data_IF_289960261105
#
_entry.id   IF_289960261105
#
_cell.length_a   1.000
_cell.length_b   1.000
_cell.length_c   1.000
_cell.angle_alpha   90.00
_cell.angle_beta   90.00
_cell.angle_gamma   90.00
#
_symmetry.space_group_name_H-M   'P 1'
#
loop_
_entity.id
_entity.type
_entity.pdbx_description
1 polymer ?
#
# COMPACT_ATOMS: atom_id res chain seq x y z
N UNK A 1 8.15 -14.11 51.08
CA UNK A 1 8.73 -14.48 50.14
C UNK A 1 9.13 -13.52 48.87
N UNK A 2 10.06 -12.87 48.74
CA UNK A 2 10.29 -11.78 47.92
C UNK A 2 10.02 -12.12 46.68
N UNK A 3 9.15 -11.52 45.94
CA UNK A 3 8.82 -11.53 44.39
C UNK A 3 10.01 -11.20 43.29
N UNK A 4 10.74 -11.91 43.11
CA UNK A 4 11.33 -11.30 41.99
C UNK A 4 10.47 -11.06 40.72
N UNK A 5 10.46 -9.98 40.64
CA UNK A 5 10.41 -8.95 39.15
C UNK A 5 11.53 -9.82 38.57
N UNK A 6 10.99 -10.68 37.62
CA UNK A 6 11.88 -10.51 36.11
C UNK A 6 11.76 -9.56 35.53
N UNK A 7 13.16 -9.16 35.20
CA UNK A 7 13.78 -7.82 34.26
C UNK A 7 13.33 -7.86 33.09
N UNK A 8 12.54 -7.02 32.74
CA UNK A 8 12.08 -6.48 31.13
C UNK A 8 13.40 -7.25 30.15
N UNK A 9 12.86 -8.33 29.05
CA UNK A 9 13.68 -8.92 28.38
C UNK A 9 14.36 -7.63 27.69
N UNK A 10 15.71 -8.06 27.34
CA UNK A 10 16.36 -7.25 26.74
C UNK A 10 15.92 -6.47 25.86
N UNK A 11 15.76 -5.02 24.79
CA UNK A 11 15.32 -4.86 23.33
C UNK A 11 16.07 -5.60 22.31
N UNK A 12 15.42 -5.56 21.39
CA UNK A 12 16.16 -6.17 20.50
C UNK A 12 16.95 -5.45 19.62
N UNK A 13 18.41 -5.92 19.30
CA UNK A 13 19.36 -4.97 18.72
C UNK A 13 18.78 -4.87 17.00
N UNK A 14 19.40 -3.61 16.47
CA UNK A 14 18.81 -3.13 15.59
C UNK A 14 18.35 -3.93 14.08
N UNK A 15 19.49 -4.97 14.11
CA UNK A 15 19.50 -5.56 12.94
C UNK A 15 18.64 -6.91 13.20
N UNK A 16 17.87 -7.32 14.14
CA UNK A 16 16.92 -8.24 15.01
C UNK A 16 15.45 -7.26 14.45
N UNK A 17 15.17 -6.44 15.16
CA UNK A 17 14.52 -5.53 15.04
C UNK A 17 14.01 -5.17 13.40
N UNK A 18 15.21 -4.78 12.48
CA UNK A 18 14.51 -4.33 11.13
C UNK A 18 13.85 -5.33 10.24
N UNK A 19 14.95 -6.66 10.79
CA UNK A 19 14.34 -7.98 10.35
C UNK A 19 13.04 -8.43 10.53
N UNK A 20 12.31 -8.49 11.81
CA UNK A 20 10.80 -8.58 12.29
C UNK A 20 10.18 -7.42 12.05
N UNK A 21 10.35 -6.14 11.83
CA UNK A 21 9.26 -5.01 10.83
C UNK A 21 9.18 -5.75 9.23
N UNK A 22 10.57 -5.60 8.48
CA UNK A 22 10.33 -6.11 7.07
C UNK A 22 9.43 -7.06 7.12
N UNK A 23 9.69 -7.89 8.06
CA UNK A 23 8.95 -9.48 7.98
C UNK A 23 7.56 -8.92 7.76
N UNK A 24 6.78 -8.49 8.88
CA UNK A 24 5.52 -7.66 8.96
C UNK A 24 5.23 -6.91 7.77
N UNK A 25 6.13 -6.34 7.07
CA UNK A 25 5.66 -5.92 5.76
C UNK A 25 5.69 -6.85 4.47
N UNK A 26 6.28 -7.45 4.84
CA UNK A 26 6.60 -8.63 3.31
C UNK A 26 5.46 -9.25 3.90
N UNK A 27 5.00 -10.23 4.87
CA UNK A 27 3.51 -10.65 5.56
C UNK A 27 2.50 -9.60 4.65
N UNK A 28 2.35 -8.59 5.28
CA UNK A 28 1.11 -8.07 4.64
C UNK A 28 0.84 -7.71 3.24
N UNK A 29 1.95 -7.53 2.50
CA UNK A 29 2.01 -7.47 0.48
C UNK A 29 1.58 -9.20 0.71
N UNK A 30 2.23 -10.12 0.87
CA UNK A 30 2.06 -11.20 0.50
C UNK A 30 0.75 -11.46 0.64
N UNK A 31 -0.04 -11.63 1.84
CA UNK A 31 -1.74 -12.11 2.42
C UNK A 31 -2.27 -11.01 1.28
N UNK A 32 -2.18 -9.68 1.26
CA UNK A 32 -2.89 -9.06 0.89
C UNK A 32 -2.70 -9.61 -0.58
N UNK A 33 -1.97 -9.69 -1.84
CA UNK A 33 -1.45 -10.10 -2.82
C UNK A 33 -2.20 -11.46 -3.11
N UNK A 34 -2.34 -12.56 -2.24
CA UNK A 34 -2.54 -13.78 -2.23
C UNK A 34 -4.06 -13.60 -2.39
N UNK A 35 -5.11 -12.55 -1.53
CA UNK A 35 -5.75 -12.51 -1.56
C UNK A 35 -6.85 -12.36 -2.86
N UNK A 36 -5.77 -10.77 -3.26
CA UNK A 36 -6.64 -9.98 -4.42
C UNK A 36 -6.57 -11.15 -5.81
N UNK A 37 -5.14 -11.62 -5.87
CA UNK A 37 -4.88 -12.33 -7.20
C UNK A 37 -5.85 -13.50 -7.02
N UNK A 38 -6.98 -13.89 -6.12
CA UNK A 38 -7.71 -15.12 -5.94
C UNK A 38 -9.58 -14.60 -6.03
N UNK A 39 -9.25 -13.19 -6.00
CA UNK A 39 -11.14 -12.75 -6.11
C UNK A 39 -11.69 -13.59 -7.27
N UNK A 40 -11.36 -13.80 -8.27
CA UNK A 40 -12.34 -14.31 -9.13
C UNK A 40 -12.72 -15.69 -8.73
N UNK A 41 -12.02 -17.01 -8.05
CA UNK A 41 -12.70 -17.85 -7.39
C UNK A 41 -13.63 -17.36 -6.41
N UNK A 42 -13.21 -16.25 -5.31
CA UNK A 42 -14.21 -15.81 -4.58
C UNK A 42 -15.64 -15.28 -4.56
N UNK A 43 -15.71 -14.70 -5.92
CA UNK A 43 -17.08 -14.70 -6.48
C UNK A 43 -18.01 -15.88 -7.01
N UNK A 44 -17.16 -16.57 -7.97
CA UNK A 44 -17.55 -18.39 -8.13
C UNK A 44 -18.15 -18.68 -7.06
N UNK A 45 -17.00 -19.01 -6.00
CA UNK A 45 -17.21 -19.44 -4.95
C UNK A 45 -18.88 -19.22 -4.09
N UNK A 46 -19.22 -18.14 -4.10
CA UNK A 46 -20.09 -17.26 -3.28
C UNK A 46 -20.91 -16.56 -4.70
N UNK A 47 -20.93 -16.58 -5.74
CA UNK A 47 -22.15 -16.13 -6.53
C UNK A 47 -21.93 -14.94 -6.32
N UNK A 48 -20.47 -13.51 -6.16
CA UNK A 48 -20.52 -12.16 -6.13
C UNK A 48 -20.14 -11.73 -7.40
N UNK A 49 -21.63 -10.86 -7.90
CA UNK A 49 -21.51 -9.81 -9.26
C UNK A 49 -19.99 -8.75 -8.53
N UNK A 50 -19.82 -8.09 -9.51
CA UNK A 50 -19.07 -6.82 -9.77
C UNK A 50 -19.35 -5.97 -8.49
N UNK A 51 -20.39 -5.84 -8.34
CA UNK A 51 -21.04 -4.69 -7.29
C UNK A 51 -21.01 -4.92 -5.67
N UNK A 52 -21.55 -6.60 -5.70
CA UNK A 52 -21.22 -7.26 -5.08
C UNK A 52 -19.92 -7.19 -3.96
N UNK A 53 -18.77 -7.70 -4.59
CA UNK A 53 -17.55 -7.33 -4.51
C UNK A 53 -16.96 -6.40 -4.04
N UNK A 54 -17.45 -5.36 -5.05
CA UNK A 54 -16.89 -3.97 -4.44
C UNK A 54 -17.31 -3.35 -3.29
N UNK A 55 -18.42 -3.81 -2.84
CA UNK A 55 -19.21 -3.69 -1.23
C UNK A 55 -18.41 -4.22 -0.64
N UNK A 56 -17.78 -5.60 -0.81
CA UNK A 56 -17.15 -6.13 0.48
C UNK A 56 -15.46 -5.72 0.20
N UNK A 57 -14.95 -4.84 -0.85
CA UNK A 57 -14.05 -4.49 -0.88
C UNK A 57 -13.82 -2.98 0.07
N UNK A 58 -15.15 -2.22 -0.27
CA UNK A 58 -15.32 -0.71 -0.06
C UNK A 58 -15.07 -1.18 1.72
N UNK A 59 -15.79 -2.29 2.22
CA UNK A 59 -16.12 -2.68 3.57
C UNK A 59 -14.70 -2.84 4.08
N UNK A 60 -13.99 -3.28 3.35
CA UNK A 60 -12.19 -3.98 3.72
C UNK A 60 -11.53 -3.04 3.86
N UNK A 61 -11.39 -1.75 3.04
CA UNK A 61 -10.69 -0.91 3.32
C UNK A 61 -11.35 0.31 4.20
N UNK A 62 -12.79 0.47 4.18
CA UNK A 62 -12.91 1.47 5.64
C UNK A 62 -12.62 1.16 6.50
N UNK A 63 -13.12 -0.35 7.13
CA UNK A 63 -11.84 -1.21 8.33
C UNK A 63 -11.03 -0.71 8.58
N UNK A 64 -9.91 -1.37 7.52
CA UNK A 64 -8.80 -1.35 7.37
C UNK A 64 -8.42 0.56 8.02
N UNK A 65 -9.08 1.31 7.83
CA UNK A 65 -8.93 2.92 8.18
C UNK A 65 -9.22 2.79 9.82
N UNK A 66 -10.26 2.24 9.80
CA UNK A 66 -10.38 2.08 11.10
C UNK A 66 -9.59 1.58 12.12
N UNK A 67 -9.08 0.39 11.43
CA UNK A 67 -8.21 -0.34 12.41
C UNK A 67 -6.67 0.97 12.06
N UNK A 68 -6.53 1.01 11.30
CA UNK A 68 -5.30 2.57 11.61
C UNK A 68 -5.68 3.24 13.05
N UNK A 69 -6.91 3.93 12.92
CA UNK A 69 -7.00 5.09 14.05
C UNK A 69 -7.65 4.42 15.20
N UNK A 70 -7.78 2.66 15.32
CA UNK A 70 -7.18 2.20 16.82
C UNK A 70 -6.42 1.89 17.00
N UNK A 71 -5.28 1.25 16.03
CA UNK A 71 -3.54 1.35 16.39
C UNK A 71 -3.50 2.59 16.82
N UNK A 72 -3.65 3.84 15.94
CA UNK A 72 -3.16 5.49 16.70
C UNK A 72 -3.77 5.49 18.49
N UNK A 73 -4.88 5.52 18.95
CA UNK A 73 -5.35 5.15 20.45
C UNK A 73 -4.85 3.99 20.71
N UNK A 74 -4.63 3.08 20.56
CA UNK A 74 -3.94 1.60 21.45
C UNK A 74 -2.56 1.44 21.27
N UNK A 75 -1.61 2.11 20.70
CA UNK A 75 0.12 2.34 20.69
C UNK A 75 0.25 3.10 21.94
N UNK A 76 -0.14 4.28 22.12
CA UNK A 76 0.42 4.93 22.77
C UNK A 76 -0.11 4.40 24.27
N UNK A 77 -0.97 3.11 24.39
CA UNK A 77 -1.39 2.67 25.66
C UNK A 77 -0.71 1.25 26.13
N UNK A 78 -0.54 0.18 24.91
CA UNK A 78 -0.41 -0.64 25.01
C UNK A 78 1.09 -1.18 24.59
N UNK A 79 1.84 -0.20 23.27
CA UNK A 79 2.81 -0.18 23.07
C UNK A 79 2.69 -0.35 21.22
N UNK A 80 2.80 -0.11 20.37
CA UNK A 80 2.91 0.04 18.93
C UNK A 80 3.44 -1.94 18.90
N UNK A 81 4.39 -2.50 19.43
CA UNK A 81 4.66 -3.82 19.00
C UNK A 81 3.67 -5.07 19.07
N UNK A 82 2.89 -4.48 20.65
CA UNK A 82 1.33 -5.76 20.93
C UNK A 82 0.80 -5.26 20.14
N UNK A 83 0.46 -4.16 20.23
CA UNK A 83 -0.61 -3.97 19.18
C UNK A 83 -0.55 -4.40 17.40
N UNK A 84 0.77 -4.39 17.21
CA UNK A 84 1.18 -4.81 15.56
C UNK A 84 1.15 -6.46 15.66
N UNK A 85 1.32 -7.42 17.11
CA UNK A 85 1.21 -8.82 16.91
C UNK A 85 -0.37 -9.18 16.90
N UNK A 86 -1.17 -8.12 17.77
CA UNK A 86 -2.63 -8.22 17.86
C UNK A 86 -3.11 -8.12 16.45
N UNK A 87 -2.86 -7.18 15.10
CA UNK A 87 -2.87 -7.13 14.31
C UNK A 87 -2.78 -8.82 13.36
N UNK A 88 -1.83 -8.66 13.74
CA UNK A 88 -1.05 -9.65 12.93
C UNK A 88 -1.59 -11.32 12.84
N UNK A 89 -1.90 -11.62 14.36
CA UNK A 89 -3.36 -12.56 14.59
C UNK A 89 -4.45 -12.59 14.02
N UNK A 90 -4.84 -11.07 14.14
CA UNK A 90 -6.12 -11.10 13.43
C UNK A 90 -6.29 -11.17 11.91
N UNK A 91 -5.36 -10.85 11.76
CA UNK A 91 -4.56 -11.18 9.65
C UNK A 91 -5.07 -13.04 9.69
N UNK A 92 -3.93 -13.05 10.64
CA UNK A 92 -3.72 -14.95 10.17
C UNK A 92 -5.19 -15.89 10.98
N UNK A 93 -5.96 -15.33 11.73
CA UNK A 93 -7.52 -15.98 12.37
C UNK A 93 -8.11 -15.73 10.69
N UNK A 94 -8.03 -14.15 10.08
CA UNK A 94 -9.53 -13.78 9.50
C UNK A 94 -8.98 -14.30 8.24
N UNK A 95 -7.50 -14.93 7.46
CA UNK A 95 -7.41 -15.51 6.35
C UNK A 95 -7.63 -17.05 6.33
N UNK A 96 -7.59 -17.63 7.29
CA UNK A 96 -7.93 -19.37 8.00
C UNK A 96 -9.62 -18.72 7.93
N UNK A 97 -10.44 -18.04 8.02
CA UNK A 97 -11.70 -18.16 8.21
C UNK A 97 -12.20 -18.07 6.71
N UNK A 98 -11.52 -16.86 6.04
CA UNK A 98 -11.94 -16.51 4.88
C UNK A 98 -12.01 -17.30 3.77
N UNK A 99 -11.05 -18.41 3.56
CA UNK A 99 -10.65 -19.51 2.66
C UNK A 99 -11.09 -20.64 3.23
N UNK A 100 -11.85 -21.27 4.30
CA UNK A 100 -12.60 -22.01 4.91
C UNK A 100 -13.94 -21.82 5.43
N UNK A 101 -14.47 -20.73 5.23
CA UNK A 101 -15.35 -20.07 5.01
C UNK A 101 -16.68 -21.15 4.71
N UNK A 102 -17.37 -21.75 5.65
CA UNK A 102 -19.09 -22.68 5.31
C UNK A 102 -20.16 -21.81 4.48
N UNK A 103 -19.99 -20.59 4.87
CA UNK A 103 -21.06 -19.65 4.58
C UNK A 103 -20.87 -18.23 4.00
N UNK A 104 -21.30 -17.59 3.00
CA UNK A 104 -21.06 -15.97 2.32
C UNK A 104 -21.18 -15.25 3.98
N UNK A 105 -22.00 -15.42 5.04
CA UNK A 105 -21.85 -14.36 5.77
C UNK A 105 -20.77 -14.68 6.70
N UNK A 106 -20.10 -15.87 6.62
CA UNK A 106 -19.02 -16.29 7.53
C UNK A 106 -17.77 -15.51 6.90
N UNK A 107 -17.71 -15.61 5.10
CA UNK A 107 -16.60 -15.31 4.63
C UNK A 107 -16.48 -13.66 4.56
N UNK A 108 -17.63 -13.04 4.39
CA UNK A 108 -18.05 -11.33 4.67
C UNK A 108 -17.19 -10.48 5.95
N UNK A 109 -17.80 -11.26 6.93
CA UNK A 109 -17.22 -11.10 8.60
C UNK A 109 -15.75 -11.38 8.90
N UNK A 110 -15.48 -12.67 8.14
CA UNK A 110 -13.84 -12.33 7.91
C UNK A 110 -12.88 -11.67 7.18
N UNK A 111 -13.47 -11.35 6.00
CA UNK A 111 -12.92 -9.98 5.18
C UNK A 111 -13.21 -8.69 6.22
N UNK A 112 -13.88 -8.07 6.71
CA UNK A 112 -14.51 -7.20 7.63
C UNK A 112 -13.12 -7.66 8.82
N UNK A 113 -13.02 -8.30 9.70
CA UNK A 113 -12.14 -8.60 10.61
C UNK A 113 -10.53 -8.32 10.15
N UNK A 114 -10.34 -9.08 8.53
CA UNK A 114 -8.95 -8.89 7.56
C UNK A 114 -8.89 -7.01 7.83
N UNK A 115 -9.93 -6.33 6.98
CA UNK A 115 -9.79 -5.42 6.82
C UNK A 115 -9.32 -4.48 8.13
N UNK A 116 -10.13 -4.60 9.58
CA UNK A 116 -9.51 -4.33 10.46
C UNK A 116 -7.84 -5.06 10.65
N UNK A 117 -8.04 -5.87 11.16
CA UNK A 117 -6.43 -6.40 10.83
C UNK A 117 -5.19 -5.54 10.19
N UNK A 118 -5.87 -5.78 9.11
CA UNK A 118 -4.82 -4.79 8.07
C UNK A 118 -4.60 -3.58 8.42
N UNK A 119 -5.56 -2.63 9.05
CA UNK A 119 -5.48 -1.04 9.26
C UNK A 119 -4.58 -0.99 10.63
N UNK A 120 -4.38 -2.03 11.75
CA UNK A 120 -3.25 -2.29 12.81
C UNK A 120 -2.29 -2.32 12.34
N UNK A 121 -2.01 -3.37 11.38
CA UNK A 121 -1.03 -3.58 11.25
C UNK A 121 0.12 -2.90 9.85
N UNK A 122 -0.72 -2.05 9.10
CA UNK A 122 -0.15 -1.02 8.45
C UNK A 122 0.45 0.28 9.40
N UNK A 123 -0.72 0.59 10.00
CA UNK A 123 -0.52 1.86 11.33
C UNK A 123 0.77 0.95 12.29
N UNK A 124 0.96 0.50 12.79
CA UNK A 124 1.58 -0.02 13.76
C UNK A 124 3.42 -0.62 13.02
N UNK A 125 2.91 -0.95 11.99
CA UNK A 125 3.88 -1.35 11.09
C UNK A 125 5.23 -0.03 10.69
N UNK A 126 4.40 1.08 10.26
CA UNK A 126 4.89 2.02 10.35
C UNK A 126 5.51 2.48 11.41
N UNK A 127 4.88 2.81 12.21
CA UNK A 127 5.32 3.28 13.89
C UNK A 127 6.51 1.95 13.75
N UNK A 128 6.72 1.26 14.09
CA UNK A 128 7.74 0.69 14.41
C UNK A 128 9.02 0.86 13.59
N UNK A 129 8.66 1.00 12.30
CA UNK A 129 9.79 1.78 10.99
C UNK A 129 10.52 2.88 11.19
N UNK A 130 9.67 3.71 11.76
CA UNK A 130 10.04 5.03 12.19
C UNK A 130 10.44 5.41 13.55
N UNK A 131 10.36 4.26 14.03
CA UNK A 131 11.20 4.39 15.88
C UNK A 131 12.65 3.58 15.63
N UNK A 132 12.53 2.68 14.05
CA UNK A 132 13.79 2.24 13.95
C UNK A 132 14.90 2.86 12.93
N UNK A 133 14.33 4.20 12.47
CA UNK A 133 14.94 4.99 11.56
C UNK A 133 15.84 5.77 12.88
N UNK A 134 14.80 6.12 13.99
CA UNK A 134 15.22 6.89 15.12
C UNK A 134 16.35 6.24 15.84
N UNK A 135 16.25 5.03 15.88
CA UNK A 135 17.34 4.29 16.73
C UNK A 135 18.63 4.26 15.78
N UNK A 136 18.84 4.09 14.75
CA UNK A 136 19.34 3.94 13.59
C UNK A 136 20.20 4.99 12.96
N UNK A 137 19.50 6.08 13.07
CA UNK A 137 19.87 7.21 12.31
C UNK A 137 19.95 7.45 10.51
N UNK A 138 19.17 6.67 10.14
CA UNK A 138 19.04 6.54 9.12
C UNK A 138 18.02 6.05 8.23
N UNK A 139 17.67 6.44 7.03
CA UNK A 139 16.32 5.58 6.42
C UNK A 139 16.18 4.68 6.40
N UNK A 140 14.76 3.82 6.85
CA UNK A 140 14.51 1.94 6.36
C UNK A 140 13.31 2.37 6.09
N UNK A 141 11.83 3.11 6.11
CA UNK A 141 11.16 2.55 5.31
C UNK A 141 10.62 2.66 4.16
N UNK A 142 11.70 2.73 3.63
CA UNK A 142 11.49 2.57 1.68
C UNK A 142 11.62 0.74 1.68
N UNK A 143 12.89 0.15 2.80
CA UNK A 143 13.02 -1.02 2.78
C UNK A 143 12.35 -1.62 3.07
N UNK A 144 11.19 -1.38 3.97
CA UNK A 144 10.13 -1.61 5.06
C UNK A 144 8.89 -2.18 3.63
N UNK A 145 9.05 -0.74 3.13
CA UNK A 145 7.84 -1.36 1.68
C UNK A 145 8.58 -1.65 0.46
N UNK A 146 9.53 -2.44 0.37
CA UNK A 146 10.36 -3.14 -0.56
C UNK A 146 10.12 -4.21 -0.16
N UNK A 147 9.85 -4.79 1.06
CA UNK A 147 9.66 -6.12 1.61
C UNK A 147 8.02 -6.36 1.47
N UNK A 148 7.65 -5.45 1.37
CA UNK A 148 5.77 -5.51 1.18
C UNK A 148 5.93 -6.14 -0.56
N UNK A 149 6.38 -5.19 -0.83
CA UNK A 149 6.32 -5.48 -2.90
C UNK A 149 7.34 -7.10 -3.02
N UNK A 150 8.15 -7.18 -2.42
CA UNK A 150 8.71 -8.43 -2.01
C UNK A 150 7.79 -9.64 -1.71
N UNK A 151 6.75 -9.37 -0.80
CA UNK A 151 5.95 -10.15 -0.43
C UNK A 151 4.71 -10.64 -1.21
N UNK A 152 4.69 -9.35 -2.21
CA UNK A 152 3.52 -9.68 -3.28
C UNK A 152 4.17 -10.20 -4.31
N UNK A 153 4.69 -10.23 -4.78
CA UNK A 153 5.47 -10.75 -6.23
C UNK A 153 5.52 -12.27 -5.44
N UNK A 154 6.23 -12.61 -3.92
CA UNK A 154 6.22 -13.97 -3.94
C UNK A 154 4.64 -14.79 -4.41
N UNK A 155 3.90 -13.86 -3.36
CA UNK A 155 2.07 -14.26 -3.24
C UNK A 155 1.64 -14.18 -4.73
N UNK A 156 2.42 -13.92 -5.47
CA UNK A 156 1.74 -13.92 -7.15
C UNK A 156 2.38 -15.21 -7.86
N UNK A 157 3.44 -14.94 -7.54
CA UNK A 157 4.26 -16.30 -8.17
C UNK A 157 3.79 -17.63 -7.34
N UNK A 158 3.36 -18.09 -6.15
CA UNK A 158 3.19 -18.81 -5.43
C UNK A 158 1.25 -19.34 -5.90
N UNK A 159 0.61 -17.59 -6.18
CA UNK A 159 -0.43 -18.24 -6.98
C UNK A 159 -0.47 -18.75 -8.15
N UNK A 160 0.63 -18.29 -9.04
CA UNK A 160 0.89 -19.36 -10.75
C UNK A 160 1.15 -20.85 -10.17
N UNK A 161 1.83 -21.09 -9.35
CA UNK A 161 2.19 -22.24 -9.14
C UNK A 161 1.67 -23.43 -8.46
N UNK A 162 0.61 -22.96 -7.62
CA UNK A 162 -0.10 -23.63 -7.23
C UNK A 162 -1.71 -23.56 -7.75
N UNK A 163 -1.95 -22.74 -8.36
CA UNK A 163 -2.90 -22.79 -9.23
C UNK A 163 -4.06 -24.01 -9.05
N UNK A 164 -3.68 -25.09 -9.67
CA UNK A 164 -3.94 -26.88 -9.17
C UNK A 164 -4.14 -27.26 -7.87
N UNK A 165 -3.94 -26.75 -6.80
CA UNK A 165 -3.88 -27.16 -5.32
C UNK A 165 -5.34 -26.97 -4.75
N UNK A 166 -5.94 -27.99 -3.97
CA UNK A 166 -7.19 -27.78 -3.15
C UNK A 166 -7.53 -26.10 -2.70
N UNK A 167 -8.36 -25.45 -2.67
CA UNK A 167 -8.50 -24.31 -2.00
C UNK A 167 -8.38 -24.37 -0.61
N UNK A 168 -8.77 -25.31 0.03
CA UNK A 168 -8.29 -25.28 1.56
C UNK A 168 -6.75 -25.16 1.57
N UNK A 169 -5.50 -25.59 0.73
CA UNK A 169 -4.55 -25.03 0.81
C UNK A 169 -4.00 -23.44 1.00
N UNK A 170 -4.76 -22.37 0.14
CA UNK A 170 -4.45 -21.65 0.56
C UNK A 170 -4.38 -20.37 1.94
N UNK A 171 -5.15 -21.63 2.98
CA UNK A 171 -5.13 -21.25 4.53
C UNK A 171 -3.90 -21.69 4.87
N UNK A 172 -2.47 -22.00 4.33
CA UNK A 172 -1.63 -22.36 4.79
C UNK A 172 -1.12 -20.81 4.52
N UNK A 173 -1.24 -19.77 4.03
CA UNK A 173 -1.01 -18.34 4.09
C UNK A 173 -0.72 -18.19 5.64
N UNK A 174 -2.09 -17.99 6.35
CA UNK A 174 -2.13 -17.73 7.38
C UNK A 174 -0.96 -17.86 8.49
N UNK A 175 0.03 -18.77 8.15
CA UNK A 175 1.25 -19.06 9.02
C UNK A 175 2.06 -17.93 9.32
N UNK A 176 2.15 -17.40 7.72
CA UNK A 176 3.08 -16.38 7.86
C UNK A 176 2.75 -14.98 8.92
N UNK A 177 1.52 -14.89 8.79
CA UNK A 177 1.58 -13.45 10.21
C UNK A 177 1.54 -14.68 11.02
N UNK A 178 0.84 -15.66 11.79
CA UNK A 178 1.35 -15.99 13.03
C UNK A 178 2.90 -16.25 13.25
N UNK A 179 3.91 -16.60 12.37
CA UNK A 179 5.53 -16.28 12.43
C UNK A 179 5.53 -15.01 12.99
N UNK A 180 5.42 -14.24 12.10
CA UNK A 180 5.90 -12.62 11.84
C UNK A 180 5.16 -12.01 13.38
N UNK A 181 3.67 -12.64 13.95
CA UNK A 181 3.73 -12.26 15.38
C UNK A 181 4.20 -12.43 16.03
N UNK A 182 5.30 -13.26 16.44
CA UNK A 182 6.47 -14.19 17.35
C UNK A 182 7.44 -13.26 17.44
N UNK A 183 7.91 -12.54 16.07
CA UNK A 183 8.82 -11.79 15.58
C UNK A 183 9.40 -10.80 17.03
N UNK A 184 10.98 -10.04 17.16
CA UNK A 184 11.17 -9.45 17.77
C UNK A 184 11.44 -7.60 17.16
N UNK A 185 9.82 -7.21 17.96
CA UNK A 185 9.56 -5.95 17.50
C UNK A 185 10.19 -4.87 18.93
N UNK A 186 10.32 -3.98 18.35
CA UNK A 186 11.20 -2.60 19.27
C UNK A 186 9.63 -2.48 20.65
N UNK A 187 10.43 -2.51 21.71
CA UNK A 187 9.71 -1.83 23.11
C UNK A 187 9.33 0.02 22.68
N UNK A 188 8.69 -0.03 22.91
CA UNK A 188 8.53 1.70 23.09
C UNK A 188 9.46 2.32 24.09
N UNK A 189 10.50 3.22 23.48
CA UNK A 189 10.70 4.12 24.39
C UNK A 189 9.92 4.92 25.24
N UNK A 190 9.56 5.24 26.60
CA UNK A 190 9.33 6.14 27.09
C UNK A 190 9.44 7.73 27.51
N UNK A 191 9.02 8.40 26.66
CA UNK A 191 9.73 9.13 26.30
C UNK A 191 9.46 10.26 25.16
N UNK A 192 9.33 9.61 24.28
CA UNK A 192 8.84 10.67 23.04
C UNK A 192 7.56 10.58 22.72
N UNK A 193 7.02 11.00 23.91
CA UNK A 193 5.44 11.98 23.04
C UNK A 193 6.08 13.26 22.14
N UNK A 194 5.79 12.97 20.79
CA UNK A 194 5.77 14.11 20.23
C UNK A 194 4.68 14.74 20.35
N UNK A 195 4.95 16.65 21.36
CA UNK A 195 4.30 17.26 21.61
C UNK A 195 3.98 17.57 20.23
N UNK A 196 2.68 17.98 20.11
CA UNK A 196 2.14 17.74 18.79
C UNK A 196 2.24 19.62 18.90
N UNK A 197 3.22 20.74 18.68
CA UNK A 197 3.51 22.00 18.34
C UNK A 197 2.75 22.18 17.28
N UNK A 198 1.59 22.82 17.33
CA UNK A 198 0.82 23.75 16.06
C UNK A 198 2.13 24.72 14.97
N UNK A 199 2.80 24.10 14.15
CA UNK A 199 3.82 24.59 13.53
C UNK A 199 2.87 25.15 11.88
N UNK A 200 3.30 25.99 11.50
CA UNK A 200 2.83 26.56 9.90
C UNK A 200 3.38 25.65 8.80
N UNK A 201 2.25 24.58 8.46
CA UNK A 201 2.60 23.84 8.04
C UNK A 201 2.20 24.16 6.60
N UNK A 202 2.38 24.10 5.24
CA UNK A 202 2.40 24.81 4.19
C UNK A 202 1.44 23.70 3.25
N UNK A 203 0.34 23.11 3.75
CA UNK A 203 -0.76 22.42 3.98
C UNK A 203 -1.86 22.37 2.34
N UNK A 204 -1.57 23.58 1.62
CA UNK A 204 -2.11 23.57 0.58
C UNK A 204 -0.96 22.94 -0.61
N UNK A 205 0.50 23.54 -0.45
CA UNK A 205 1.37 22.83 -1.67
C UNK A 205 1.66 20.71 -0.90
N UNK A 206 1.25 20.53 0.11
CA UNK A 206 1.24 19.29 0.69
C UNK A 206 -0.14 18.76 -0.21
N UNK A 207 -1.22 19.05 0.39
CA UNK A 207 -2.63 18.16 -0.40
C UNK A 207 -2.32 18.16 -1.73
N UNK A 208 -1.44 19.31 -2.56
CA UNK A 208 -1.51 19.02 -4.36
C UNK A 208 -0.70 17.66 -4.20
N UNK A 209 0.30 17.40 -3.67
CA UNK A 209 1.50 16.49 -3.78
C UNK A 209 0.61 15.45 -3.23
N UNK A 210 -0.44 15.11 -1.85
CA UNK A 210 -1.36 14.12 -1.59
C UNK A 210 -2.40 13.55 -2.71
N UNK A 211 -2.82 14.58 -3.49
CA UNK A 211 -3.79 14.40 -4.75
C UNK A 211 -3.22 13.55 -5.71
N UNK A 212 -1.79 13.51 -5.56
CA UNK A 212 -0.78 12.56 -7.05
C UNK A 212 -0.49 11.59 -6.14
N UNK A 213 -0.46 11.44 -4.87
CA UNK A 213 -0.28 9.73 -4.13
C UNK A 213 -1.72 9.34 -3.91
N UNK A 214 -3.19 9.98 -4.16
CA UNK A 214 -4.68 9.89 -4.07
C UNK A 214 -4.81 8.91 -5.65
N UNK A 215 -4.18 9.31 -6.62
CA UNK A 215 -3.96 8.88 -8.10
C UNK A 215 -3.37 8.03 -8.19
N UNK A 216 -2.27 7.97 -7.55
CA UNK A 216 -1.41 6.99 -7.89
C UNK A 216 -2.23 5.74 -6.87
N UNK A 217 -2.47 5.58 -5.56
CA UNK A 217 -3.30 4.56 -4.97
C UNK A 217 -4.26 3.96 -5.54
N UNK A 218 -5.26 5.18 -6.54
CA UNK A 218 -6.36 4.44 -7.06
C UNK A 218 -6.02 3.50 -8.26
N UNK A 219 -4.80 3.79 -8.52
CA UNK A 219 -4.59 3.12 -10.06
C UNK A 219 -3.60 1.86 -9.45
N UNK A 220 -2.66 2.20 -8.33
CA UNK A 220 -2.35 0.81 -8.11
C UNK A 220 -3.37 -0.36 -7.65
N UNK A 221 -4.31 0.61 -6.64
CA UNK A 221 -5.01 -0.70 -5.68
C UNK A 221 -6.01 -1.14 -7.33
N UNK A 222 -6.62 -0.65 -8.07
CA UNK A 222 -7.26 -0.89 -9.16
C UNK A 222 -7.00 -1.95 -9.89
N UNK A 223 -5.39 -2.05 -10.32
CA UNK A 223 -4.36 -3.01 -10.93
C UNK A 223 -4.65 -4.67 -10.27
N UNK A 224 -4.33 -4.02 -8.67
CA UNK A 224 -3.91 -4.67 -8.02
C UNK A 224 -5.33 -5.71 -7.44
N UNK A 225 -6.47 -5.15 -7.33
CA UNK A 225 -7.39 -5.96 -6.70
C UNK A 225 -8.25 -6.57 -8.36
N UNK A 226 -8.81 -5.47 -9.40
CA UNK A 226 -9.58 -5.59 -10.46
C UNK A 226 -8.48 -6.82 -11.38
N UNK A 227 -7.29 -6.16 -11.42
CA UNK A 227 -6.25 -6.97 -12.48
C UNK A 227 -6.80 -8.34 -12.99
N UNK A 228 -6.74 -8.99 -12.06
CA UNK A 228 -7.23 -10.67 -12.21
C UNK A 228 -8.40 -11.19 -12.26
N UNK A 229 -9.75 -10.27 -11.83
CA UNK A 229 -10.69 -10.34 -12.06
C UNK A 229 -11.11 -9.68 -13.91
N UNK A 230 -10.19 -8.65 -14.01
CA UNK A 230 -10.53 -8.03 -15.24
C UNK A 230 -9.84 -9.13 -16.53
N UNK A 231 -8.78 -9.71 -15.87
CA UNK A 231 -8.87 -10.98 -17.17
C UNK A 231 -9.37 -12.41 -16.98
N UNK A 232 -10.06 -12.81 -15.91
CA UNK A 232 -11.11 -13.35 -15.73
C UNK A 232 -12.30 -13.31 -16.79
N UNK A 233 -12.77 -11.97 -15.85
CA UNK A 233 -14.23 -11.81 -16.83
C UNK A 233 -14.31 -11.14 -17.81
N UNK A 234 -13.37 -10.94 -18.03
CA UNK A 234 -13.24 -10.01 -19.88
C UNK A 234 -12.67 -10.47 -20.93
N UNK A 235 -11.53 -11.93 -20.26
CA UNK A 235 -11.32 -12.64 -21.56
C UNK A 235 -11.42 -13.88 -21.07
N UNK A 236 -12.12 -14.43 -20.33
CA UNK A 236 -12.39 -15.89 -19.59
C UNK A 236 -11.10 -16.52 -19.59
N UNK A 237 -10.16 -15.87 -19.29
CA UNK A 237 -8.46 -16.27 -19.15
C UNK A 237 -8.01 -17.18 -17.83
N UNK A 238 -7.49 -18.45 -18.34
CA UNK A 238 -7.27 -19.35 -17.37
C UNK A 238 -6.83 -19.40 -15.95
N UNK A 239 -7.79 -19.82 -15.56
CA UNK A 239 -7.50 -19.67 -13.73
C UNK A 239 -6.17 -19.69 -13.17
N UNK A 240 -5.41 -20.16 -13.45
CA UNK A 240 -3.99 -20.40 -13.29
C UNK A 240 -3.04 -19.38 -13.97
N UNK A 241 -3.81 -18.71 -14.66
CA UNK A 241 -2.92 -17.61 -15.46
C UNK A 241 -3.49 -16.10 -15.14
N UNK A 242 -4.45 -16.00 -14.86
CA UNK A 242 -5.30 -14.57 -13.72
C UNK A 242 -4.26 -13.80 -13.19
N UNK A 243 -3.29 -14.29 -11.82
CA UNK A 243 -2.19 -13.72 -11.30
C UNK A 243 -1.43 -12.79 -12.41
N UNK A 244 -1.26 -12.93 -13.37
CA UNK A 244 -0.46 -12.39 -14.33
C UNK A 244 -0.56 -11.04 -14.32
N UNK A 245 -1.78 -10.84 -14.31
CA UNK A 245 -2.49 -9.55 -13.84
C UNK A 245 -1.49 -8.45 -12.95
N UNK A 246 -0.72 -8.96 -11.84
CA UNK A 246 -0.52 -8.72 -10.72
C UNK A 246 1.08 -8.61 -10.48
N UNK A 247 1.75 -9.75 -11.36
CA UNK A 247 2.85 -10.34 -11.01
C UNK A 247 3.78 -9.35 -11.85
N UNK A 248 3.63 -9.15 -13.27
CA UNK A 248 4.71 -8.72 -14.26
C UNK A 248 4.40 -7.11 -13.82
N UNK A 249 3.42 -6.61 -13.45
CA UNK A 249 3.41 -5.31 -12.86
C UNK A 249 4.11 -5.15 -11.73
N UNK A 250 3.94 -6.01 -10.80
CA UNK A 250 5.08 -5.83 -9.38
C UNK A 250 6.31 -5.53 -9.88
N UNK A 251 6.29 -6.58 -10.47
CA UNK A 251 7.99 -6.89 -11.09
C UNK A 251 8.41 -5.35 -11.72
N UNK A 252 7.76 -5.08 -12.44
CA UNK A 252 8.37 -3.81 -13.31
C UNK A 252 8.25 -2.68 -12.35
N UNK A 253 6.98 -2.09 -11.66
CA UNK A 253 7.23 -1.09 -10.59
C UNK A 253 8.61 -1.38 -9.69
N UNK A 254 8.55 -2.48 -9.42
CA UNK A 254 10.11 -2.90 -8.22
C UNK A 254 11.36 -2.51 -8.78
N UNK A 255 11.34 -3.03 -10.23
CA UNK A 255 12.78 -2.67 -10.95
C UNK A 255 12.75 -1.67 -11.04
N UNK A 256 11.71 -0.55 -11.87
CA UNK A 256 12.20 0.82 -12.10
C UNK A 256 12.10 1.54 -10.51
N UNK A 257 11.74 1.19 -9.14
CA UNK A 257 12.06 1.72 -8.02
C UNK A 257 13.39 1.75 -8.02
N UNK A 258 13.92 0.53 -8.07
CA UNK A 258 15.51 -0.01 -7.63
C UNK A 258 16.33 1.27 -8.52
N UNK A 259 15.74 1.77 -9.67
CA UNK A 259 16.54 2.71 -10.60
C UNK A 259 15.84 4.22 -10.32
N UNK A 260 15.05 4.64 -9.41
CA UNK A 260 14.21 5.36 -8.98
C UNK A 260 14.71 6.96 -9.09
N UNK A 261 15.76 6.84 -8.02
CA UNK A 261 16.55 7.73 -7.31
C UNK A 261 17.41 7.94 -8.24
N UNK A 262 18.57 7.48 -8.98
CA UNK A 262 19.03 7.83 -10.19
C UNK A 262 18.28 8.72 -11.62
N UNK A 263 16.83 7.97 -11.43
CA UNK A 263 16.16 8.90 -12.80
C UNK A 263 16.06 10.05 -12.37
N UNK A 264 15.86 10.34 -10.84
CA UNK A 264 14.72 12.05 -10.19
C UNK A 264 16.23 12.38 -10.45
N UNK A 265 17.58 12.15 -9.95
CA UNK A 265 18.57 13.25 -10.15
C UNK A 265 18.75 13.48 -11.54
N UNK A 266 18.64 12.72 -12.52
CA UNK A 266 19.13 12.90 -13.71
C UNK A 266 18.32 13.66 -14.73
N UNK A 267 16.82 13.46 -14.39
CA UNK A 267 16.24 13.84 -15.58
C UNK A 267 15.16 15.20 -14.47
N UNK A 268 15.38 14.70 -13.18
CA UNK A 268 14.32 15.88 -12.18
C UNK A 268 13.00 15.16 -12.13
N UNK A 269 12.33 15.53 -10.57
CA UNK A 269 11.06 14.84 -10.28
C UNK A 269 9.98 14.99 -11.32
N UNK A 270 9.96 16.27 -11.68
CA UNK A 270 8.55 17.04 -12.66
C UNK A 270 8.67 16.08 -13.75
N UNK A 271 9.63 16.14 -14.49
CA UNK A 271 9.86 15.49 -15.86
C UNK A 271 9.76 13.81 -15.79
N UNK A 272 10.65 13.16 -14.48
CA UNK A 272 10.17 11.91 -14.69
C UNK A 272 8.57 11.54 -14.32
N UNK A 273 7.87 12.12 -13.38
CA UNK A 273 6.07 11.82 -13.01
C UNK A 273 5.68 12.43 -14.29
N UNK A 274 5.85 12.83 -14.99
CA UNK A 274 4.99 13.39 -16.51
C UNK A 274 5.56 11.94 -17.22
N UNK A 275 6.72 11.94 -17.20
CA UNK A 275 6.82 10.73 -18.65
C UNK A 275 6.30 9.33 -17.75
N UNK A 276 6.32 9.28 -16.42
CA UNK A 276 5.44 8.52 -15.83
C UNK A 276 3.97 8.10 -16.03
N UNK A 277 3.18 9.25 -15.74
CA UNK A 277 2.08 9.51 -16.25
C UNK A 277 1.69 9.26 -17.59
N UNK A 278 2.47 9.45 -18.48
CA UNK A 278 2.40 9.31 -19.93
C UNK A 278 2.59 7.73 -20.38
N UNK A 279 3.66 7.01 -19.34
CA UNK A 279 3.46 5.80 -19.61
C UNK A 279 2.19 4.92 -19.31
N UNK A 280 1.92 5.35 -17.90
CA UNK A 280 0.83 4.72 -17.25
C UNK A 280 -0.60 5.40 -18.22
N UNK A 281 -0.62 6.35 -18.82
CA UNK A 281 -1.91 6.93 -19.60
C UNK A 281 -1.83 5.65 -20.87
N UNK A 282 -0.70 5.42 -21.77
CA UNK A 282 -0.68 4.34 -22.62
C UNK A 282 -0.76 2.93 -22.34
N UNK A 283 -0.73 2.57 -21.27
CA UNK A 283 -0.79 1.17 -20.36
C UNK A 283 -2.29 1.38 -19.91
N UNK A 284 -3.01 2.12 -19.49
CA UNK A 284 -4.14 1.95 -19.46
C UNK A 284 -5.27 2.19 -20.19
N UNK A 285 -4.81 2.92 -21.46
CA UNK A 285 -5.65 2.74 -22.43
C UNK A 285 -5.54 1.32 -23.57
N UNK A 286 -4.29 0.99 -22.83
CA UNK A 286 -3.95 -0.74 -23.86
C UNK A 286 -4.79 -1.58 -23.16
N UNK A 287 -5.08 -1.58 -21.97
CA UNK A 287 -5.93 -2.45 -20.53
C UNK A 287 -7.24 -1.93 -21.44
N UNK A 288 -7.60 -1.05 -21.52
CA UNK A 288 -9.14 -0.58 -21.48
C UNK A 288 -9.13 -1.29 -23.18
N UNK A 289 -8.49 -1.02 -24.25
CA UNK A 289 -8.66 -1.62 -25.23
C UNK A 289 -8.15 -2.44 -25.99
N UNK A 290 -7.24 -3.48 -24.30
CA UNK A 290 -7.06 -4.83 -25.12
C UNK A 290 -8.20 -6.03 -26.24
N UNK A 291 -7.46 -6.94 -27.09
CA UNK A 291 -8.64 -7.01 -27.62
C UNK A 291 -8.47 -8.79 -26.82
N UNK A 292 -6.93 -9.07 -26.04
CA UNK A 292 -7.18 -10.24 -25.37
C UNK A 292 -6.41 -10.12 -24.11
N UNK A 293 -6.16 -11.21 -23.24
CA UNK A 293 -5.21 -10.97 -21.45
C UNK A 293 -4.26 -10.87 -21.86
N UNK A 294 -3.59 -11.45 -23.03
CA UNK A 294 -1.74 -11.47 -22.93
C UNK A 294 -1.42 -9.62 -23.02
N UNK A 295 -2.25 -9.50 -23.71
CA UNK A 295 -2.68 -7.85 -24.34
C UNK A 295 -2.71 -6.63 -23.30
N UNK A 296 -3.71 -7.28 -22.41
CA UNK A 296 -4.01 -6.62 -20.61
C UNK A 296 -2.51 -6.84 -19.82
N UNK A 297 -1.99 -7.82 -20.00
CA UNK A 297 -1.09 -8.37 -19.24
C UNK A 297 0.08 -7.13 -19.80
N UNK A 298 0.32 -7.27 -20.88
CA UNK A 298 1.12 -6.41 -21.30
C UNK A 298 1.27 -5.02 -20.81
N UNK A 299 -0.18 -4.58 -20.86
CA UNK A 299 -0.58 -3.02 -20.47
C UNK A 299 -0.26 -2.93 -18.53
N UNK A 300 -0.92 -4.04 -18.34
CA UNK A 300 -0.64 -4.02 -16.57
C UNK A 300 1.12 -3.66 -16.60
N UNK A 301 1.51 -4.67 -16.83
CA UNK A 301 2.99 -4.16 -16.30
C UNK A 301 4.03 -2.87 -16.99
N UNK A 302 3.19 -2.59 -18.03
CA UNK A 302 3.97 -1.29 -18.96
C UNK A 302 3.18 0.02 -17.68
N UNK A 303 1.98 -0.50 -17.29
CA UNK A 303 1.79 0.53 -16.01
C UNK A 303 2.22 0.32 -14.69
N UNK A 304 2.94 -0.93 -14.22
CA UNK A 304 3.77 -0.82 -13.10
C UNK A 304 4.88 0.07 -13.16
N UNK A 305 5.64 0.07 -14.67
CA UNK A 305 6.81 1.09 -14.82
C UNK A 305 6.34 2.52 -14.47
N UNK A 306 5.22 2.64 -15.30
CA UNK A 306 4.59 4.43 -14.95
C UNK A 306 4.21 4.82 -13.84
N UNK A 307 3.71 3.98 -12.71
CA UNK A 307 3.46 4.67 -11.57
C UNK A 307 4.68 4.30 -10.83
N UNK A 308 5.43 3.98 -10.71
CA UNK A 308 6.14 3.04 -9.80
C UNK A 308 7.31 4.43 -9.00
N UNK A 309 7.59 5.67 -9.37
CA UNK A 309 7.72 6.39 -8.70
C UNK A 309 7.33 7.62 -7.66
N UNK A 310 5.53 7.40 -7.99
CA UNK A 310 4.95 8.53 -7.77
C UNK A 310 4.71 8.21 -6.20
N UNK A 311 4.56 7.18 -5.76
CA UNK A 311 4.40 7.15 -4.29
C UNK A 311 5.77 7.76 -3.52
N UNK A 312 7.23 6.97 -3.59
CA UNK A 312 8.14 7.76 -2.97
C UNK A 312 8.49 9.33 -3.57
N UNK A 313 8.27 9.51 -4.80
CA UNK A 313 8.43 11.05 -4.96
C UNK A 313 7.78 11.83 -3.99
N UNK A 314 5.99 11.65 -4.04
CA UNK A 314 5.23 11.91 -2.62
C UNK A 314 5.48 12.07 -1.26
N UNK A 315 6.10 11.06 -0.93
CA UNK A 315 6.93 11.56 0.34
C UNK A 315 7.54 11.72 0.62
N UNK A 316 8.70 11.85 -0.14
CA UNK A 316 10.01 12.57 -0.10
C UNK A 316 10.06 14.12 -0.24
N UNK A 317 8.90 14.55 -1.27
CA UNK A 317 8.48 15.96 -1.33
C UNK A 317 7.62 16.60 -0.12
N UNK A 318 6.70 16.18 -0.20
CA UNK A 318 6.13 16.39 1.33
C UNK A 318 6.86 16.47 2.60
N UNK A 319 7.96 15.58 2.99
CA UNK A 319 8.83 15.73 3.76
C UNK A 319 9.96 16.78 3.73
N UNK A 320 10.10 17.03 2.31
CA UNK A 320 11.29 18.41 2.21
C UNK A 320 10.41 19.71 2.01
N UNK A 321 8.80 19.85 1.87
CA UNK A 321 7.85 20.89 2.36
C UNK A 321 7.70 20.85 3.74
N UNK A 322 7.28 19.85 4.74
CA UNK A 322 7.57 19.88 6.16
C UNK A 322 8.38 20.33 6.60
N UNK A 323 9.73 20.36 6.46
CA UNK A 323 11.01 20.69 6.95
C UNK A 323 11.45 21.75 6.69
N UNK A 324 10.89 22.52 5.85
CA UNK A 324 11.56 23.87 5.02
C UNK A 324 11.20 24.81 6.18
N UNK A 325 12.48 25.99 6.28
CA UNK A 325 12.47 26.82 7.23
C UNK A 325 11.57 26.21 8.56
N UNK A 326 11.90 25.02 8.89
CA UNK A 326 11.93 24.67 10.67
C UNK A 326 12.98 24.93 11.64
N UNK A 327 12.56 25.07 12.75
CA UNK A 327 13.94 24.98 13.56
C UNK A 327 14.16 24.03 13.57
N UNK A 328 15.88 23.56 13.74
CA UNK A 328 16.59 22.13 13.89
C UNK A 328 15.76 21.47 14.74
N UNK A 329 15.81 22.17 16.12
CA UNK A 329 14.88 21.56 17.43
C UNK A 329 13.34 20.78 16.85
N UNK A 330 13.28 21.22 16.21
CA UNK A 330 11.24 20.83 15.34
C UNK A 330 11.58 20.55 14.23
N UNK A 331 12.29 20.01 13.49
CA UNK A 331 11.68 19.90 12.17
C UNK A 331 11.53 18.69 12.11
N UNK A 332 12.66 17.63 13.02
CA UNK A 332 11.98 16.26 12.59
C UNK A 332 10.56 16.07 13.22
N UNK A 333 10.18 16.23 14.06
CA UNK A 333 8.99 16.02 14.24
C UNK A 333 7.76 16.68 13.85
N UNK A 334 8.28 17.57 13.14
CA UNK A 334 7.13 18.28 11.84
C UNK A 334 7.25 17.40 10.99
N UNK A 335 8.46 16.85 10.57
CA UNK A 335 8.38 15.91 8.91
C UNK A 335 7.42 14.68 9.75
N UNK A 336 7.94 14.18 10.82
CA UNK A 336 6.97 12.73 11.09
C UNK A 336 5.59 12.99 10.95
N UNK A 337 5.21 14.44 11.72
CA UNK A 337 3.87 14.76 12.36
C UNK A 337 3.13 14.99 10.51
N UNK A 338 3.65 15.50 9.65
CA UNK A 338 3.30 15.37 8.25
C UNK A 338 2.98 14.35 7.55
N UNK A 339 4.32 13.59 7.56
CA UNK A 339 4.00 11.88 7.06
C UNK A 339 3.06 11.18 7.40
N UNK A 340 2.80 11.31 8.46
CA UNK A 340 1.94 10.56 9.72
C UNK A 340 0.32 10.84 8.64
N UNK A 341 0.33 12.43 8.93
CA UNK A 341 -1.36 12.22 8.43
C UNK A 341 -1.04 12.26 6.65
N UNK A 342 -0.18 12.64 6.19
CA UNK A 342 -0.16 12.38 4.85
C UNK A 342 -0.51 10.61 4.33
N UNK A 343 0.34 9.81 4.96
CA UNK A 343 -0.98 8.81 4.78
C UNK A 343 -1.91 8.05 4.65
N UNK A 344 -2.68 9.54 4.78
CA UNK A 344 -4.59 9.27 4.81
C UNK A 344 -5.02 9.50 3.24
N UNK A 345 -4.23 10.07 2.48
CA UNK A 345 -4.30 10.01 0.96
C UNK A 345 -3.91 8.80 0.30
N UNK A 346 -3.29 7.99 1.19
CA UNK A 346 -3.50 6.00 0.16
C UNK A 346 -4.07 5.68 0.92
N UNK A 347 -5.18 5.97 2.06
CA UNK A 347 -5.90 5.26 1.95
C UNK A 347 -7.52 5.60 1.27
N UNK A 348 -7.49 7.35 0.76
CA UNK A 348 -8.38 8.25 -0.04
C UNK A 348 -8.41 7.29 -1.57
N UNK A 349 -6.94 7.15 -2.07
CA UNK A 349 -6.85 6.70 -2.95
C UNK A 349 -7.13 5.08 -3.21
N UNK A 350 -6.45 4.11 -2.11
CA UNK A 350 -7.30 2.50 -2.20
C UNK A 350 -8.44 2.39 -2.25
N UNK A 351 -9.08 3.51 -1.66
CA UNK A 351 -10.57 3.09 -1.73
C UNK A 351 -11.07 3.84 -2.71
N UNK A 352 -10.63 4.92 -3.46
CA UNK A 352 -11.04 5.10 -4.83
C UNK A 352 -10.89 3.89 -5.67
N UNK A 353 -9.92 3.29 -5.75
CA UNK A 353 -9.44 2.05 -6.87
C UNK A 353 -9.90 0.76 -6.45
N UNK A 354 -10.31 0.72 -5.37
CA UNK A 354 -11.02 -0.50 -5.31
C UNK A 354 -12.73 -0.69 -5.36
N UNK A 355 -13.52 0.96 -5.19
CA UNK A 355 -14.78 1.07 -5.35
C UNK A 355 -15.02 1.81 -6.27
N UNK A 356 -14.24 2.53 -6.78
CA UNK A 356 -14.75 3.36 -8.04
C UNK A 356 -14.63 2.45 -9.86
N UNK A 357 -13.44 1.28 -9.37
CA UNK A 357 -13.33 0.70 -10.94
C UNK A 357 -14.32 -0.24 -10.82
N UNK A 358 -14.77 -0.90 -9.77
CA UNK A 358 -15.40 -2.09 -10.06
C UNK A 358 -17.45 -1.57 -9.97
N UNK A 359 -17.42 -0.62 -9.27
CA UNK A 359 -19.29 0.12 -9.26
C UNK A 359 -18.80 0.62 -10.64
N UNK A 360 -18.18 1.07 -11.42
CA UNK A 360 -18.79 2.17 -12.11
C UNK A 360 -18.51 0.70 -13.63
N UNK A 361 -17.38 -0.22 -13.35
CA UNK A 361 -17.47 -1.80 -13.92
C UNK A 361 -18.23 -2.77 -13.73
N UNK A 362 -19.17 -2.30 -12.76
CA UNK A 362 -20.12 -3.38 -12.46
C UNK A 362 -20.94 -4.12 -13.89
N UNK A 363 -21.36 -3.28 -15.05
CA UNK A 363 -21.85 -4.16 -16.42
C UNK A 363 -20.56 -4.80 -17.17
N UNK A 364 -18.56 -3.73 -17.26
CA UNK A 364 -17.92 -4.26 -17.77
C UNK A 364 -17.05 -3.74 -17.54
N UNK A 365 -15.68 -4.28 -16.75
CA UNK A 365 -14.99 -4.14 -15.72
C UNK A 365 -13.67 -3.08 -16.94
N UNK A 366 -13.95 -3.09 -18.50
CA UNK A 366 -13.02 -2.34 -20.04
C UNK A 366 -13.80 -1.21 -18.74
N UNK A 367 -14.57 -0.98 -18.81
CA UNK A 367 -15.81 0.76 -18.60
C UNK A 367 -14.76 1.03 -16.88
N UNK A 368 -15.09 0.39 -15.67
CA UNK A 368 -14.37 0.31 -14.63
C UNK A 368 -12.83 0.92 -14.99
N UNK A 369 -11.99 0.27 -15.86
CA UNK A 369 -10.26 0.69 -15.73
C UNK A 369 -10.20 2.08 -16.59
N UNK A 370 -11.40 2.43 -17.14
CA UNK A 370 -11.62 3.80 -17.53
C UNK A 370 -11.49 5.23 -16.79
N UNK A 371 -11.85 4.74 -15.29
CA UNK A 371 -11.81 5.22 -14.19
C UNK A 371 -10.50 5.64 -14.00
N UNK A 372 -9.41 4.85 -13.51
CA UNK A 372 -7.81 5.45 -13.44
C UNK A 372 -7.54 5.90 -14.37
N UNK A 373 -8.14 5.31 -16.03
CA UNK A 373 -7.28 5.90 -17.11
C UNK A 373 -7.53 7.42 -17.18
N UNK A 374 -8.72 8.09 -16.80
CA UNK A 374 -8.90 9.03 -16.55
C UNK A 374 -8.05 9.86 -15.69
N UNK A 375 -8.13 9.67 -14.71
CA UNK A 375 -7.54 9.97 -13.26
C UNK A 375 -6.04 10.27 -13.68
N UNK A 376 -5.20 9.37 -14.42
CA UNK A 376 -3.84 9.65 -14.43
C UNK A 376 -3.86 10.65 -15.23
N UNK A 377 -4.02 11.10 -16.02
CA UNK A 377 -4.48 12.69 -16.59
C UNK A 377 -4.17 13.46 -15.35
N UNK A 378 -4.37 13.49 -14.42
CA UNK A 378 -4.09 14.15 -13.69
C UNK A 378 -3.19 14.69 -12.93
N UNK A 379 -2.00 13.46 -13.21
CA UNK A 379 -0.58 13.86 -12.92
C UNK A 379 0.43 14.27 -13.60
N UNK A 380 -0.17 14.91 -14.65
CA UNK A 380 0.51 15.64 -15.48
C UNK A 380 0.52 17.19 -14.94
N UNK A 381 -0.67 17.46 -14.06
CA UNK A 381 -0.83 19.12 -13.87
C UNK A 381 -0.24 18.86 -12.20
N UNK A 382 -0.27 18.07 -11.54
CA UNK A 382 -0.04 17.52 -10.20
C UNK A 382 1.85 17.35 -10.11
N UNK A 383 2.23 16.89 -11.26
CA UNK A 383 3.77 17.21 -11.30
C UNK A 383 4.35 18.25 -10.88
N UNK A 384 3.40 19.38 -11.27
CA UNK A 384 4.11 20.93 -11.15
C UNK A 384 4.67 20.97 -9.37
N UNK A 385 3.71 20.36 -8.68
CA UNK A 385 3.95 20.59 -6.93
C UNK A 385 5.11 20.18 -6.88
N UNK A 386 5.76 19.07 -7.41
CA UNK A 386 7.19 18.67 -6.86
C UNK A 386 8.22 19.09 -7.45
N UNK A 387 8.34 20.60 -8.57
CA UNK A 387 9.52 21.39 -8.84
C UNK A 387 9.67 21.85 -7.34
N UNK A 388 11.15 22.04 -7.62
CA UNK A 388 11.86 22.68 -6.44
C UNK A 388 11.50 24.44 -6.18
N UNK A 389 11.93 24.51 -5.22
CA UNK A 389 11.14 26.25 -5.08
C UNK A 389 11.90 27.43 -5.62
N UNK A 390 12.74 27.49 -6.05
CA UNK A 390 13.71 28.28 -6.89
C UNK A 390 12.96 28.19 -8.13
N UNK A 391 12.93 27.36 -9.03
CA UNK A 391 12.37 27.23 -10.25
C UNK A 391 10.59 28.11 -9.92
N UNK A 392 9.76 27.83 -8.80
CA UNK A 392 8.78 28.69 -8.85
C UNK A 392 9.39 30.49 -8.83
N UNK A 393 9.58 30.94 -8.14
CA UNK A 393 10.14 32.01 -8.29
C UNK A 393 10.60 32.83 -9.11
N UNK A 394 11.17 31.86 -10.58
CA UNK A 394 11.95 32.33 -11.91
C UNK A 394 10.92 32.59 -12.29
N UNK A 395 9.98 31.86 -12.50
CA UNK A 395 8.46 31.80 -13.41
C UNK A 395 7.46 33.38 -13.18
N UNK A 396 7.30 33.17 -11.72
CA UNK A 396 6.53 34.35 -10.93
C UNK A 396 7.16 36.37 -11.58
N UNK A 397 8.71 36.20 -11.65
CA UNK A 397 9.30 37.03 -12.06
C UNK A 397 9.31 37.28 -13.51
N UNK A 398 9.24 36.82 -14.21
CA UNK A 398 9.64 36.76 -15.52
C UNK A 398 8.43 37.01 -16.07
N UNK A 399 6.82 37.23 -15.87
CA UNK A 399 5.58 37.13 -16.25
C UNK A 399 5.36 38.88 -15.33
N UNK A 400 5.54 39.35 -15.13
CA UNK A 400 5.43 41.00 -14.81
C UNK A 400 6.15 41.95 -16.01
#
# INVERSE_FOLDING_TARGET
>A
MLGMSAAPPAAPGPRHARAAIAAAFFTQGLVFISLTTRLPRFQDRWDLGELALSGVLLMMVLLAGVGSLVAERLAPRLDSAVVLRAGLLVIACAVAVVVLAPTTVVFVLALAAYGVGLGLVDATGNMQAVALEHRMGRVVLPSCHGAWTLGGVVAAVLTLATSGAPWSAVAAVAVLPLAAAAAPYLPRDHGTAATSTETDVPWRAIVMIGLALVVFYTVDTAAATWGPVYLDDVFDAPEDLVALATLPYLVASGLVRLVGDRLTEQVGAVRLLRAGAAVAFVALALVVAAPSWPVAVVGFTLLGCGVAVVAPLSFSAAAALAGRDADPATRQARVDAVVARFNQFNYAGALLGAVMTGAVGAGSLRVGFAVPLVLVVALFWLARAFAPADDVVSESSAGR
#
